data_IF_520667932015
#
_entry.id   IF_520667932015
#
_cell.length_a   1.000
_cell.length_b   1.000
_cell.length_c   1.000
_cell.angle_alpha   90.00
_cell.angle_beta   90.00
_cell.angle_gamma   90.00
#
_symmetry.space_group_name_H-M   'P 1'
#
loop_
_entity.id
_entity.type
_entity.pdbx_description
1 polymer ?
#
# COMPACT_ATOMS: atom_id res chain seq x y z
N UNK A 1 7.00 -12.88 -18.65
CA UNK A 1 6.34 -12.14 -18.69
C UNK A 1 6.33 -10.93 -16.95
N UNK A 2 6.88 -10.15 -17.46
CA UNK A 2 6.92 -9.29 -16.05
C UNK A 2 5.47 -9.13 -15.34
N UNK A 3 5.84 -9.59 -13.58
CA UNK A 3 5.10 -9.39 -13.09
C UNK A 3 4.56 -7.84 -12.82
N UNK A 4 4.83 -6.86 -13.19
CA UNK A 4 4.68 -5.56 -12.78
C UNK A 4 3.54 -4.92 -13.50
N UNK A 5 2.61 -4.42 -12.66
CA UNK A 5 1.59 -3.81 -13.69
C UNK A 5 2.11 -2.84 -14.44
N UNK A 6 1.10 -2.54 -15.84
CA UNK A 6 1.70 -1.66 -17.03
C UNK A 6 1.17 -0.18 -17.05
N UNK A 7 2.39 0.86 -16.37
CA UNK A 7 1.85 2.04 -16.07
C UNK A 7 0.82 2.97 -16.78
N UNK A 8 0.72 2.48 -18.27
CA UNK A 8 -0.43 2.94 -19.55
C UNK A 8 -1.69 2.67 -19.13
N UNK A 9 -1.70 1.46 -18.01
CA UNK A 9 -3.50 1.09 -17.65
C UNK A 9 -3.34 1.93 -16.56
N UNK A 10 -2.69 3.54 -15.91
CA UNK A 10 -2.92 3.90 -14.86
C UNK A 10 -4.35 3.88 -14.22
N UNK A 11 -5.11 4.58 -15.43
CA UNK A 11 -6.56 4.94 -15.38
C UNK A 11 -7.27 3.90 -15.12
N UNK A 12 -7.25 3.04 -15.29
CA UNK A 12 -7.89 1.73 -15.19
C UNK A 12 -7.80 0.93 -13.51
N UNK A 13 -7.09 2.07 -12.40
CA UNK A 13 -6.73 1.72 -11.38
C UNK A 13 -7.85 2.49 -10.92
N UNK A 14 -8.71 4.29 -11.84
CA UNK A 14 -9.33 4.36 -10.79
C UNK A 14 -11.00 4.14 -11.06
N UNK A 15 -11.08 3.22 -12.02
CA UNK A 15 -12.48 2.93 -12.63
C UNK A 15 -13.55 3.14 -11.15
N UNK A 16 -14.88 3.48 -11.25
CA UNK A 16 -15.99 3.38 -10.64
C UNK A 16 -15.81 1.33 -10.00
N UNK A 17 -15.83 1.14 -11.17
CA UNK A 17 -15.72 -0.60 -10.67
C UNK A 17 -14.97 -0.98 -9.29
N UNK A 18 -13.83 -0.42 -9.53
CA UNK A 18 -12.94 -0.88 -8.04
C UNK A 18 -13.23 -0.49 -6.89
N UNK A 19 -14.07 0.22 -7.22
CA UNK A 19 -14.79 1.10 -5.47
C UNK A 19 -15.73 0.33 -5.39
N UNK A 20 -16.07 -0.88 -6.03
CA UNK A 20 -17.79 -2.24 -5.66
C UNK A 20 -16.31 -2.94 -5.30
N UNK A 21 -15.46 -3.51 -5.52
CA UNK A 21 -14.71 -4.68 -4.46
C UNK A 21 -13.54 -4.53 -4.15
N UNK A 22 -12.91 -3.29 -4.18
CA UNK A 22 -12.25 -2.82 -3.35
C UNK A 22 -12.18 -1.21 -2.51
N UNK A 23 -13.34 -0.99 -1.67
CA UNK A 23 -13.58 0.33 -1.33
C UNK A 23 -13.02 0.66 -0.41
N UNK A 24 -12.44 2.06 -0.19
CA UNK A 24 -11.39 2.51 0.73
C UNK A 24 -11.46 2.09 2.10
N UNK A 25 -12.78 2.60 2.25
CA UNK A 25 -13.14 2.20 4.03
C UNK A 25 -12.51 1.38 4.85
N UNK A 26 -12.26 0.14 4.12
CA UNK A 26 -11.80 -1.04 5.15
C UNK A 26 -10.45 -0.49 5.34
N UNK A 27 -9.34 -0.17 4.10
CA UNK A 27 -8.01 0.10 5.45
C UNK A 27 -7.69 1.21 5.33
N UNK A 28 -8.61 2.21 5.37
CA UNK A 28 -8.88 3.65 6.42
C UNK A 28 -9.04 2.91 7.62
N UNK A 29 -9.93 2.51 7.96
CA UNK A 29 -10.10 1.30 9.13
C UNK A 29 -9.05 0.22 10.10
N UNK A 30 -8.85 -0.03 9.18
CA UNK A 30 -7.24 -0.80 9.99
C UNK A 30 -6.18 0.11 9.98
N UNK A 31 -5.92 0.92 9.04
CA UNK A 31 -4.52 2.08 9.37
C UNK A 31 -5.04 2.83 10.56
N UNK A 32 -6.25 3.15 10.84
CA UNK A 32 -6.68 4.09 11.69
C UNK A 32 -5.74 5.25 11.35
N UNK A 33 -5.56 6.02 10.90
CA UNK A 33 -4.71 7.28 10.30
C UNK A 33 -5.70 8.51 11.24
N UNK A 34 -4.41 9.19 11.65
CA UNK A 34 -4.49 10.49 12.51
C UNK A 34 -4.22 11.48 12.08
N UNK A 35 -5.06 12.82 12.41
CA UNK A 35 -4.77 13.79 12.08
C UNK A 35 -3.34 14.41 12.47
N UNK A 36 -2.64 14.69 11.72
CA UNK A 36 -0.96 15.61 12.23
C UNK A 36 -0.29 14.15 11.76
N UNK A 37 -0.40 12.11 11.82
CA UNK A 37 0.30 11.59 11.71
C UNK A 37 0.74 10.71 10.09
N UNK A 38 1.86 10.56 9.94
CA UNK A 38 2.77 10.11 8.83
C UNK A 38 2.63 8.64 8.45
N UNK A 39 2.71 8.62 7.12
CA UNK A 39 1.96 7.74 6.25
C UNK A 39 2.86 7.54 5.32
N UNK A 40 2.52 5.62 4.57
CA UNK A 40 3.53 5.18 3.40
C UNK A 40 2.67 4.75 2.57
N UNK A 41 2.29 5.26 1.68
CA UNK A 41 1.75 4.40 0.38
C UNK A 41 2.38 3.84 -0.22
N UNK A 42 2.67 2.28 -0.27
CA UNK A 42 3.78 2.26 -1.03
C UNK A 42 3.23 0.83 -2.30
N UNK A 43 3.92 1.36 -3.33
CA UNK A 43 3.30 1.40 -5.09
C UNK A 43 1.78 1.72 -4.71
N UNK A 44 1.65 3.46 -4.56
CA UNK A 44 0.64 4.08 -4.48
C UNK A 44 0.15 4.39 -5.90
N UNK A 45 0.69 3.47 -7.47
CA UNK A 45 -0.15 4.11 -8.47
C UNK A 45 -0.40 5.41 -8.73
N UNK A 46 -1.68 5.53 -9.26
CA UNK A 46 -2.09 7.22 -9.66
C UNK A 46 -2.99 7.49 -7.74
N UNK A 47 -2.85 6.73 -6.68
CA UNK A 47 -3.00 7.80 -5.37
C UNK A 47 -4.44 7.37 -5.35
N UNK A 48 -5.23 5.79 -5.51
CA UNK A 48 -6.20 5.56 -5.19
C UNK A 48 -6.64 5.58 -3.39
N UNK A 49 -5.60 4.98 -2.78
CA UNK A 49 -5.53 4.99 -1.20
C UNK A 49 -5.06 6.25 -0.53
N UNK A 50 -4.21 6.82 -1.32
CA UNK A 50 -3.17 8.10 -1.48
C UNK A 50 -4.29 8.89 -0.24
N UNK A 51 -4.98 9.45 -1.56
CA UNK A 51 -5.80 10.68 -1.41
C UNK A 51 -6.99 10.43 -0.54
N UNK A 52 -7.85 9.37 0.36
CA UNK A 52 -8.61 9.62 1.18
C UNK A 52 -7.68 8.89 2.45
N UNK A 53 -6.30 8.42 2.43
CA UNK A 53 -5.63 8.75 3.66
C UNK A 53 -5.20 9.96 4.04
N UNK A 54 -4.62 11.10 3.20
CA UNK A 54 -4.55 12.36 2.51
C UNK A 54 -5.33 13.27 3.37
N UNK A 55 -6.79 12.63 2.77
CA UNK A 55 -7.86 13.52 3.90
C UNK A 55 -7.93 13.43 5.39
N UNK A 56 -7.47 12.40 5.62
CA UNK A 56 -7.57 11.81 7.32
C UNK A 56 -6.68 12.68 8.18
N UNK A 57 -5.79 13.18 7.43
CA UNK A 57 -4.25 13.42 8.11
C UNK A 57 -4.02 14.66 8.22
N UNK A 58 -4.57 15.90 7.42
CA UNK A 58 -4.34 16.56 7.17
C UNK A 58 -4.83 17.54 8.20
N UNK A 59 -4.43 19.06 8.53
CA UNK A 59 -3.35 19.66 7.35
C UNK A 59 -2.15 19.41 7.68
N UNK A 60 -1.71 18.99 8.69
CA UNK A 60 -0.41 19.06 9.33
C UNK A 60 0.33 17.60 8.96
N UNK A 61 -0.22 16.44 8.82
CA UNK A 61 0.36 15.06 8.48
C UNK A 61 0.65 15.17 7.14
N UNK A 62 1.22 14.25 6.69
CA UNK A 62 1.68 13.47 5.31
C UNK A 62 1.72 12.26 5.17
N UNK A 63 1.61 12.12 3.64
CA UNK A 63 1.31 10.84 2.84
C UNK A 63 2.68 10.35 2.30
N UNK A 64 3.50 9.73 2.01
CA UNK A 64 4.44 9.46 1.33
C UNK A 64 4.05 9.09 0.36
N UNK A 65 3.80 8.99 -0.57
CA UNK A 65 3.19 7.86 -2.10
C UNK A 65 4.65 7.56 -2.73
N UNK A 66 4.92 6.31 -2.74
CA UNK A 66 5.82 5.80 -3.29
C UNK A 66 5.71 4.97 -4.30
N UNK A 67 6.46 5.00 -5.19
CA UNK A 67 5.93 4.25 -6.79
C UNK A 67 7.04 4.26 -7.33
N UNK A 68 7.40 3.28 -7.60
CA UNK A 68 8.66 2.45 -8.96
C UNK A 68 8.27 3.19 -10.36
N UNK A 69 7.06 3.44 -11.06
CA UNK A 69 6.64 4.48 -12.17
C UNK A 69 6.56 6.32 -12.18
N UNK A 70 7.64 6.74 -12.65
CA UNK A 70 7.31 8.27 -12.69
C UNK A 70 5.65 8.64 -13.11
N UNK A 71 5.76 7.78 -14.09
CA UNK A 71 4.35 8.70 -14.22
C UNK A 71 3.17 7.53 -13.59
N UNK A 72 3.23 7.10 -12.66
CA UNK A 72 2.11 7.05 -11.34
C UNK A 72 2.06 7.81 -10.41
N UNK A 73 3.39 8.52 -10.22
CA UNK A 73 4.00 9.30 -9.21
C UNK A 73 3.32 10.74 -9.62
N UNK A 74 3.35 10.76 -11.21
CA UNK A 74 2.80 12.07 -11.81
C UNK A 74 1.43 12.43 -11.95
N UNK A 75 0.32 11.40 -11.79
CA UNK A 75 -0.41 10.79 -11.87
C UNK A 75 -1.25 11.16 -10.67
N UNK A 76 -0.76 10.68 -9.01
CA UNK A 76 -0.75 11.03 -8.00
C UNK A 76 -1.19 12.37 -7.56
N UNK A 77 -0.03 13.10 -7.79
CA UNK A 77 0.40 14.69 -7.55
C UNK A 77 -0.34 15.47 -8.47
N UNK A 78 -1.16 14.52 -9.69
CA UNK A 78 -1.87 15.93 -10.37
C UNK A 78 -2.75 15.68 -9.61
N UNK A 79 -3.76 14.94 -9.22
CA UNK A 79 -5.23 14.39 -8.46
C UNK A 79 -4.75 14.67 -6.93
N UNK A 80 -3.71 14.48 -6.05
CA UNK A 80 -3.29 15.42 -4.88
C UNK A 80 -3.81 17.05 -4.67
N UNK A 81 -3.27 17.98 -6.30
CA UNK A 81 -3.11 18.99 -6.65
C UNK A 81 -4.74 19.83 -6.34
N UNK A 82 -5.30 18.86 -7.65
CA UNK A 82 -6.76 18.61 -7.84
C UNK A 82 -7.56 18.86 -6.81
N UNK A 83 -7.34 18.28 -5.75
CA UNK A 83 -7.89 18.15 -4.22
C UNK A 83 -7.85 19.06 -3.29
N UNK A 84 -6.68 19.98 -3.32
CA UNK A 84 -5.80 20.83 -2.95
C UNK A 84 -5.46 19.49 -1.36
N UNK A 85 -4.58 18.68 -2.05
CA UNK A 85 -3.91 17.37 -0.68
C UNK A 85 -2.17 17.64 -1.43
N UNK A 86 -1.70 18.86 -2.03
CA UNK A 86 -0.50 19.01 -2.45
C UNK A 86 0.03 19.38 -1.33
N UNK A 87 0.11 19.83 0.05
CA UNK A 87 0.28 20.40 1.16
C UNK A 87 0.60 19.01 1.85
N UNK A 88 -0.15 17.88 1.84
CA UNK A 88 0.00 16.61 2.73
C UNK A 88 0.49 15.55 1.73
N UNK A 89 0.02 15.37 0.13
CA UNK A 89 1.18 14.14 -0.18
C UNK A 89 2.30 14.50 -1.12
N UNK A 90 3.18 13.17 -0.67
CA UNK A 90 4.58 13.57 -1.10
C UNK A 90 5.30 12.77 -1.91
N UNK A 91 5.04 12.62 -3.57
CA UNK A 91 5.56 11.52 -4.14
C UNK A 91 6.69 11.38 -4.13
N UNK A 92 7.23 9.87 -4.12
CA UNK A 92 8.69 9.55 -3.78
C UNK A 92 8.86 8.39 -4.96
N UNK A 93 10.11 8.72 -5.67
CA UNK A 93 10.37 7.20 -6.51
C UNK A 93 11.39 6.66 -5.67
N UNK A 94 10.77 5.21 -5.55
CA UNK A 94 11.64 4.24 -4.83
C UNK A 94 12.11 2.88 -5.99
N UNK A 95 12.77 2.40 -5.52
CA UNK A 95 13.47 1.46 -6.25
C UNK A 95 12.92 -0.01 -5.17
N UNK A 96 13.20 -1.23 -6.04
CA UNK A 96 12.80 -2.41 -5.72
C UNK A 96 12.63 -2.86 -4.11
N UNK A 97 14.00 -2.22 -3.70
CA UNK A 97 14.60 -2.70 -2.75
C UNK A 97 14.62 -2.10 -1.37
N UNK A 98 14.46 -0.50 -1.87
CA UNK A 98 14.76 0.89 -0.74
C UNK A 98 13.41 1.69 -0.64
N UNK A 99 13.06 2.24 -0.09
CA UNK A 99 12.33 3.45 0.71
C UNK A 99 13.23 4.10 1.04
N UNK A 100 13.05 5.64 0.31
CA UNK A 100 13.65 6.79 0.32
C UNK A 100 13.00 7.76 1.67
N UNK A 101 12.73 7.13 2.79
CA UNK A 101 12.28 7.43 4.18
C UNK A 101 13.39 7.03 4.94
N UNK A 102 13.70 7.86 6.24
CA UNK A 102 14.15 7.93 7.08
C UNK A 102 13.68 6.95 8.01
N UNK A 103 14.14 6.11 8.89
CA UNK A 103 14.06 4.92 10.02
C UNK A 103 13.21 5.50 10.87
N UNK A 104 11.86 4.73 10.86
CA UNK A 104 11.08 5.09 12.03
C UNK A 104 10.36 6.03 11.85
N UNK A 105 10.38 6.42 10.86
CA UNK A 105 9.50 7.88 10.02
C UNK A 105 7.97 7.74 9.72
N UNK A 106 7.47 7.04 9.66
CA UNK A 106 5.89 6.62 9.29
C UNK A 106 5.15 5.95 10.42
N UNK A 107 4.13 6.08 10.99
CA UNK A 107 3.19 5.66 11.63
C UNK A 107 2.59 4.38 11.00
N UNK A 108 1.90 4.26 9.67
CA UNK A 108 1.94 3.29 9.12
C UNK A 108 2.12 3.24 8.02
N UNK A 109 2.15 1.91 7.36
CA UNK A 109 2.45 1.94 5.70
C UNK A 109 1.72 0.69 5.29
N UNK A 110 1.05 0.68 4.09
CA UNK A 110 0.10 -0.18 3.05
C UNK A 110 0.90 -0.54 1.93
N UNK A 111 0.68 -1.47 1.13
CA UNK A 111 0.88 -2.43 0.33
C UNK A 111 -0.16 -2.76 -0.59
N UNK A 112 -0.84 -2.20 -1.37
CA UNK A 112 -2.11 -2.71 -2.04
C UNK A 112 -1.79 -3.11 -3.57
N UNK A 113 -1.89 -4.29 -3.88
CA UNK A 113 -2.05 -4.96 -4.76
C UNK A 113 -0.27 -4.65 -5.72
N UNK A 114 0.33 -4.99 -4.23
CA UNK A 114 1.60 -4.69 -4.73
C UNK A 114 2.91 -6.40 -4.33
N UNK A 115 2.36 -6.73 -3.08
CA UNK A 115 2.77 -8.07 -2.56
C UNK A 115 3.34 -8.90 -3.55
N UNK A 116 2.36 -9.59 -4.30
CA UNK A 116 2.64 -10.25 -5.47
C UNK A 116 3.74 -9.87 -6.83
N UNK A 117 3.50 -8.71 -6.80
CA UNK A 117 4.66 -8.45 -7.65
C UNK A 117 6.43 -8.26 -7.02
N UNK A 118 6.33 -8.43 -6.27
CA UNK A 118 7.62 -8.43 -5.67
C UNK A 118 8.77 -9.40 -5.76
N UNK A 119 9.90 -9.09 -5.69
CA UNK A 119 10.84 -10.06 -6.21
C UNK A 119 11.62 -10.49 -5.64
N UNK A 120 11.62 -9.88 -4.06
CA UNK A 120 12.51 -10.08 -2.65
C UNK A 120 11.21 -9.41 -1.58
N UNK A 121 10.43 -10.21 -1.67
CA UNK A 121 9.16 -9.76 -0.59
C UNK A 121 9.58 -9.70 0.93
N UNK A 122 10.40 -10.49 1.32
CA UNK A 122 10.97 -10.84 2.81
C UNK A 122 11.64 -9.64 3.04
N UNK A 123 12.64 -9.40 2.16
CA UNK A 123 13.91 -8.23 2.30
C UNK A 123 12.88 -6.88 2.17
N UNK A 124 12.12 -6.63 1.37
CA UNK A 124 11.32 -5.55 1.56
C UNK A 124 10.39 -5.23 2.39
N UNK A 125 9.67 -6.47 3.28
CA UNK A 125 9.15 -5.93 4.07
C UNK A 125 9.82 -5.80 5.55
N UNK A 126 11.69 -6.19 5.48
CA UNK A 126 12.43 -5.88 6.19
C UNK A 126 12.45 -4.40 6.26
N UNK A 127 12.47 -3.89 5.03
CA UNK A 127 12.76 -2.45 4.97
C UNK A 127 11.51 -1.33 5.56
N UNK A 128 10.19 -2.33 5.07
CA UNK A 128 8.86 -1.52 5.23
C UNK A 128 9.18 -1.53 6.89
N UNK A 129 9.62 -2.50 7.50
CA UNK A 129 9.74 -2.29 8.94
C UNK A 129 10.44 -1.42 9.80
N UNK A 130 11.59 -1.08 8.93
CA UNK A 130 12.56 -0.41 9.18
C UNK A 130 12.14 1.32 9.52
N UNK A 131 11.34 1.67 8.37
CA UNK A 131 10.47 2.63 8.23
C UNK A 131 9.68 2.88 9.14
N UNK A 132 8.67 1.73 9.64
CA UNK A 132 7.96 2.19 10.36
C UNK A 132 8.27 2.68 11.94
N UNK A 133 7.74 3.44 12.92
CA UNK A 133 8.22 3.52 13.85
C UNK A 133 8.10 2.40 14.93
N UNK A 134 8.27 2.12 16.27
CA UNK A 134 7.71 0.84 17.51
C UNK A 134 6.16 1.21 17.05
N UNK A 135 6.00 -0.14 17.69
CA UNK A 135 3.96 0.08 17.08
C UNK A 135 3.37 0.30 15.84
N UNK A 136 4.19 0.90 15.06
CA UNK A 136 3.60 1.01 13.73
C UNK A 136 2.98 0.18 12.95
N UNK A 137 1.80 0.44 12.38
CA UNK A 137 1.36 -0.78 11.85
C UNK A 137 1.73 -0.83 9.88
N UNK A 138 1.81 -2.21 9.74
CA UNK A 138 2.13 -2.50 8.06
C UNK A 138 0.60 -3.30 7.50
N UNK A 139 -0.35 -2.73 6.57
CA UNK A 139 -0.96 -3.15 5.93
C UNK A 139 -1.08 -4.33 4.77
N UNK A 140 -0.96 -5.37 4.30
CA UNK A 140 -1.20 -5.99 2.76
C UNK A 140 -2.37 -6.43 2.68
N UNK A 141 -2.60 -5.59 1.51
CA UNK A 141 -4.22 -6.13 0.22
C UNK A 141 -3.62 -6.23 -0.60
N UNK A 142 -4.20 -7.91 -1.27
CA UNK A 142 -3.76 -8.22 -2.31
C UNK A 142 -4.73 -9.38 -2.41
N UNK A 143 -4.52 -9.64 -3.53
CA UNK A 143 -5.69 -10.66 -4.45
C UNK A 143 -5.63 -12.35 -3.80
N UNK A 144 -6.71 -12.52 -3.53
CA UNK A 144 -6.92 -13.98 -3.05
C UNK A 144 -6.79 -14.87 -4.63
N UNK A 145 -6.28 -16.29 -4.10
CA UNK A 145 -6.14 -17.07 -5.07
C UNK A 145 -6.65 -18.01 -5.52
N UNK A 146 -7.63 -17.22 -6.66
CA UNK A 146 -9.40 -17.69 -6.53
C UNK A 146 -9.30 -17.26 -8.40
N UNK A 147 -10.16 -17.91 -8.88
CA UNK A 147 -10.56 -18.03 -10.26
C UNK A 147 -11.60 -16.91 -10.25
N UNK A 148 -10.77 -15.72 -11.33
CA UNK A 148 -11.48 -14.93 -12.12
C UNK A 148 -11.63 -14.29 -13.25
N UNK A 149 -11.90 -13.48 -13.96
CA UNK A 149 -12.05 -12.89 -15.29
C UNK A 149 -11.00 -12.04 -15.46
N UNK A 150 -10.62 -11.30 -14.26
CA UNK A 150 -10.01 -10.11 -13.82
C UNK A 150 -8.75 -10.04 -12.84
N UNK A 151 -7.81 -8.83 -12.68
CA UNK A 151 -6.86 -9.06 -11.85
C UNK A 151 -5.29 -9.74 -12.68
N UNK A 152 -4.28 -9.88 -11.82
CA UNK A 152 -3.57 -10.49 -12.14
C UNK A 152 -3.49 -12.30 -12.24
N UNK A 153 -2.65 -12.83 -13.35
CA UNK A 153 -2.85 -14.33 -13.40
C UNK A 153 -2.86 -14.82 -12.20
N UNK A 154 -4.23 -15.97 -11.93
CA UNK A 154 -3.91 -17.11 -11.09
C UNK A 154 -2.60 -16.94 -10.33
N UNK A 155 -1.66 -17.38 -11.25
CA UNK A 155 -0.05 -17.96 -10.90
C UNK A 155 0.84 -16.82 -10.07
N UNK A 156 -0.13 -15.98 -10.13
CA UNK A 156 0.93 -14.21 -9.73
C UNK A 156 0.29 -14.59 -8.51
N UNK A 157 -1.04 -14.82 -8.11
CA UNK A 157 -1.30 -14.37 -7.09
C UNK A 157 -0.77 -15.30 -5.42
N UNK A 158 -0.87 -14.30 -4.56
CA UNK A 158 -0.07 -15.30 -3.26
C UNK A 158 -0.55 -15.82 -2.65
N UNK A 159 -1.09 -17.17 -1.80
CA UNK A 159 -1.96 -17.52 -0.88
C UNK A 159 -1.47 -16.78 1.10
N UNK A 160 -2.56 -16.74 1.36
CA UNK A 160 -2.30 -15.38 2.67
C UNK A 160 -1.66 -15.99 3.69
N UNK A 161 -1.58 -17.63 3.44
CA UNK A 161 -0.72 -18.37 4.67
C UNK A 161 1.12 -17.41 3.97
N UNK A 162 1.44 -17.32 2.91
CA UNK A 162 2.60 -16.96 2.67
C UNK A 162 3.04 -15.70 3.12
N UNK A 163 2.02 -14.69 2.58
CA UNK A 163 2.06 -13.00 3.58
C UNK A 163 2.36 -13.31 4.85
N UNK A 164 1.57 -14.01 5.52
CA UNK A 164 1.59 -14.22 6.69
C UNK A 164 2.70 -14.59 7.70
N UNK A 165 3.55 -15.98 6.59
CA UNK A 165 4.53 -16.25 7.24
C UNK A 165 5.78 -15.09 6.66
N UNK A 166 5.69 -14.53 5.83
CA UNK A 166 6.84 -13.39 5.39
C UNK A 166 6.50 -12.25 6.27
N UNK A 167 5.60 -12.04 6.64
CA UNK A 167 5.60 -10.59 7.62
C UNK A 167 5.81 -11.50 9.24
N UNK A 168 6.14 -12.45 9.32
CA UNK A 168 6.32 -13.00 10.32
C UNK A 168 7.70 -12.66 10.56
N UNK A 169 8.57 -13.53 9.42
CA UNK A 169 10.03 -13.72 9.37
C UNK A 169 10.59 -12.69 8.98
N UNK A 170 10.37 -11.21 8.86
CA UNK A 170 10.33 -9.96 8.55
C UNK A 170 9.98 -9.23 10.27
N UNK A 171 10.19 -9.51 10.87
CA UNK A 171 10.08 -9.30 12.39
C UNK A 171 8.65 -8.61 12.82
N UNK A 172 7.49 -9.15 11.95
CA UNK A 172 6.42 -8.21 12.42
C UNK A 172 5.48 -8.79 13.63
N UNK A 173 4.75 -8.33 14.35
CA UNK A 173 3.76 -9.10 15.09
C UNK A 173 2.09 -8.70 15.46
N UNK A 174 1.27 -9.64 16.13
CA UNK A 174 0.19 -9.04 16.31
C UNK A 174 -0.71 -9.29 14.74
N UNK A 175 0.02 -10.18 13.98
CA UNK A 175 -0.71 -10.59 12.50
C UNK A 175 -2.11 -11.07 12.65
N UNK A 176 -3.34 -10.53 12.08
CA UNK A 176 -4.60 -10.32 11.78
C UNK A 176 -4.62 -10.60 10.28
N UNK A 177 -5.41 -11.53 9.89
CA UNK A 177 -6.15 -11.70 8.44
C UNK A 177 -7.55 -10.81 8.66
N UNK A 178 -8.12 -10.10 7.53
CA UNK A 178 -9.24 -9.45 7.46
C UNK A 178 -10.01 -9.76 6.33
N UNK A 179 -11.10 -10.27 6.53
CA UNK A 179 -12.27 -10.57 5.00
C UNK A 179 -13.49 -9.57 4.64
N UNK A 180 -12.53 -8.57 4.10
CA UNK A 180 -13.11 -7.28 4.28
C UNK A 180 -13.26 -6.93 2.68
N UNK A 181 -12.68 -7.36 1.72
CA UNK A 181 -12.92 -7.46 0.39
C UNK A 181 -13.73 -8.58 -0.19
N UNK A 182 -14.60 -8.70 -1.25
CA UNK A 182 -14.68 -9.71 -2.10
C UNK A 182 -13.53 -10.66 -2.82
N UNK A 183 -12.23 -9.95 -3.06
CA UNK A 183 -11.57 -10.51 -4.07
C UNK A 183 -9.86 -10.42 -3.74
N UNK A 184 -9.88 -9.58 -2.51
CA UNK A 184 -8.56 -9.42 -1.93
C UNK A 184 -8.60 -9.94 -0.31
N UNK A 185 -7.25 -10.36 0.04
CA UNK A 185 -7.39 -10.56 1.71
C UNK A 185 -6.85 -8.99 2.01
N UNK A 186 -6.69 -8.68 3.47
CA UNK A 186 -6.21 -8.03 4.30
C UNK A 186 -5.56 -8.52 5.47
N UNK A 187 -4.28 -8.11 5.84
CA UNK A 187 -3.59 -8.29 6.63
C UNK A 187 -3.15 -7.27 7.23
N UNK A 188 -3.23 -7.07 8.48
CA UNK A 188 -2.51 -6.42 9.50
C UNK A 188 -1.57 -6.65 10.23
N UNK A 189 -0.15 -6.17 10.21
CA UNK A 189 1.13 -6.41 11.27
C UNK A 189 1.10 -5.39 11.83
N UNK A 190 2.20 -5.62 13.21
CA UNK A 190 2.41 -4.83 13.76
C UNK A 190 4.06 -4.61 14.02
N UNK A 191 4.80 -3.66 14.33
CA UNK A 191 6.04 -2.99 14.37
C UNK A 191 6.25 -3.70 16.01
N UNK A 192 6.62 -4.85 16.34
CA UNK A 192 7.05 -4.50 17.82
C UNK A 192 8.14 -3.10 18.32
N UNK A 193 7.73 -2.79 19.88
CA UNK A 193 8.63 -2.31 20.53
C UNK A 193 9.95 -2.09 20.76
#
# INVERSE_FOLDING_TARGET
MSRKFDPARGEKLLREERARFQPVEPLLELLDPKPGGRYADIGCGPGYFTLPVAERVRPDGRVYALDISPEMLAMCAERARERGLDSVVVTLQNDEHKLPLDDEGVEGAWLANVFHELEAPLEFLKEVRRVLRPGGRVIVVDWKPIAMDFGPPLEHRVPLEAVLETLREAGFARLASHDVYPYHYAVLGERPS
#
